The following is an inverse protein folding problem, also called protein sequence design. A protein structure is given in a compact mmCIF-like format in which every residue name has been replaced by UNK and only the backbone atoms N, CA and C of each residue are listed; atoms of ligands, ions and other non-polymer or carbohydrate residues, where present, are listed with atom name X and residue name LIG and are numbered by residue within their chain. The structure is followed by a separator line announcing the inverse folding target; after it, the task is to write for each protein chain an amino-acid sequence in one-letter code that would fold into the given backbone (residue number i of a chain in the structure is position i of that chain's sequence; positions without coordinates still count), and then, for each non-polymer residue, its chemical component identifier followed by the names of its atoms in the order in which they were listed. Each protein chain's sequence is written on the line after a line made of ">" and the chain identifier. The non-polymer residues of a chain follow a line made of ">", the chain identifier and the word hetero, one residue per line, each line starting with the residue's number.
data_IF_984457979641
#
_entry.id   IF_984457979641
#
_cell.length_a   1.000
_cell.length_b   1.000
_cell.length_c   1.000
_cell.angle_alpha   90.00
_cell.angle_beta   90.00
_cell.angle_gamma   90.00
#
_symmetry.space_group_name_H-M   'P 1'
#
loop_
_entity.id
_entity.type
_entity.pdbx_description
1 polymer ?
#
# COMPACT_ATOMS: atom_id res chain seq x y z
N UNK A 1 -3.79 -19.58 -2.01
CA UNK A 1 -3.42 -18.70 -2.95
C UNK A 1 -3.67 -17.90 -2.12
N UNK A 2 -2.47 -17.06 -1.90
CA UNK A 2 -2.62 -15.61 -1.04
C UNK A 2 -3.69 -15.14 -1.45
N UNK A 3 -4.27 -13.96 -0.53
CA UNK A 3 -5.00 -12.69 -0.70
C UNK A 3 -4.46 -11.79 -0.53
N UNK A 4 -3.36 -11.19 -1.59
CA UNK A 4 -3.10 -10.39 -1.70
C UNK A 4 -3.97 -9.28 -0.67
N UNK A 5 -5.06 -8.54 -1.70
CA UNK A 5 -5.83 -7.64 -0.81
C UNK A 5 -6.15 -7.54 0.54
N UNK A 6 -6.68 -9.18 0.73
CA UNK A 6 -6.84 -9.39 2.57
C UNK A 6 -5.45 -9.67 2.99
N UNK A 7 -4.09 -8.95 2.26
CA UNK A 7 -2.95 -9.56 3.63
C UNK A 7 -2.55 -7.49 3.46
N UNK A 8 -3.09 -6.76 2.07
CA UNK A 8 -2.47 -5.35 2.15
C UNK A 8 -3.49 -4.23 2.71
N UNK A 9 -5.06 -5.03 2.72
CA UNK A 9 -5.80 -3.89 2.79
C UNK A 9 -5.79 -3.32 4.39
N UNK A 10 -5.69 -4.31 5.45
CA UNK A 10 -5.78 -3.91 6.75
C UNK A 10 -4.47 -2.75 7.50
N UNK A 11 -3.05 -3.38 6.49
CA UNK A 11 -2.08 -2.17 5.87
C UNK A 11 -2.82 -0.80 5.68
N UNK A 12 -3.14 -0.73 4.39
CA UNK A 12 -3.78 0.53 3.92
C UNK A 12 -4.88 1.18 4.95
N UNK A 13 -5.89 0.35 5.26
CA UNK A 13 -6.94 0.69 6.19
C UNK A 13 -6.23 1.92 7.62
N UNK A 14 -5.37 1.03 8.38
CA UNK A 14 -4.65 1.65 8.97
C UNK A 14 -3.57 3.12 9.19
N UNK A 15 -2.99 2.36 8.18
CA UNK A 15 -2.19 3.96 7.94
C UNK A 15 -2.89 5.10 7.30
N UNK A 16 -4.41 5.17 6.84
CA UNK A 16 -5.00 6.07 6.26
C UNK A 16 -5.79 6.72 7.20
N UNK A 17 -6.47 5.61 8.28
CA UNK A 17 -7.48 5.72 9.33
C UNK A 17 -8.89 5.47 8.79
N UNK A 18 -8.86 5.02 7.45
CA UNK A 18 -10.08 4.94 6.10
C UNK A 18 -10.50 3.46 6.06
N UNK A 19 -12.04 3.21 5.33
CA UNK A 19 -11.89 1.61 4.76
C UNK A 19 -11.52 2.04 3.35
N UNK A 20 -9.87 1.68 3.14
CA UNK A 20 -9.76 1.68 1.48
C UNK A 20 -10.42 0.87 1.17
N UNK A 21 -11.04 0.99 -0.22
CA UNK A 21 -11.24 0.26 -1.36
C UNK A 21 -10.17 -0.19 -2.05
N UNK A 22 -10.16 -1.61 -1.98
CA UNK A 22 -8.58 -2.38 -2.24
C UNK A 22 -8.96 -3.40 -3.33
N UNK A 23 -8.58 -3.58 -4.33
CA UNK A 23 -9.02 -4.58 -5.75
C UNK A 23 -7.65 -4.77 -6.49
N UNK A 24 -7.55 -6.16 -6.83
CA UNK A 24 -6.77 -6.30 -8.22
C UNK A 24 -6.74 -5.61 -9.62
N UNK A 25 -5.59 -4.77 -9.92
CA UNK A 25 -5.29 -4.24 -11.30
C UNK A 25 -4.42 -5.57 -11.86
N UNK A 26 -4.11 -6.43 -11.51
CA UNK A 26 -3.10 -7.31 -12.21
C UNK A 26 -2.60 -8.53 -11.12
N UNK A 27 -1.59 -9.34 -11.72
CA UNK A 27 -1.58 -10.27 -11.03
C UNK A 27 -0.73 -10.02 -9.63
N UNK A 28 -0.11 -8.96 -9.83
CA UNK A 28 0.98 -8.83 -8.48
C UNK A 28 0.66 -7.35 -8.26
N UNK A 29 -0.31 -6.83 -8.61
CA UNK A 29 -0.55 -5.50 -8.87
C UNK A 29 -2.01 -5.03 -8.22
N UNK A 30 -2.19 -4.56 -7.15
CA UNK A 30 -3.37 -3.84 -6.62
C UNK A 30 -3.73 -2.34 -6.61
N UNK A 31 -4.72 -1.90 -6.79
CA UNK A 31 -5.04 -0.63 -6.51
C UNK A 31 -5.88 -0.28 -5.67
N UNK A 32 -5.94 1.25 -5.18
CA UNK A 32 -6.77 1.23 -4.00
C UNK A 32 -7.17 2.54 -4.20
N UNK A 33 -8.09 2.89 -3.43
CA UNK A 33 -8.98 4.61 -3.69
C UNK A 33 -8.81 4.72 -2.20
N UNK A 34 -8.05 6.19 -1.85
CA UNK A 34 -7.57 6.67 -0.82
C UNK A 34 -8.10 8.16 -0.86
N UNK A 35 -8.75 8.39 0.29
CA UNK A 35 -9.31 9.79 0.61
C UNK A 35 -8.27 11.11 0.80
N UNK A 36 -7.79 12.00 0.34
CA UNK A 36 -6.67 13.24 0.83
C UNK A 36 -7.54 14.57 1.01
N UNK A 37 -7.47 14.89 2.41
CA UNK A 37 -8.11 16.33 2.38
C UNK A 37 -7.34 17.31 1.11
N UNK A 38 -7.91 18.36 0.72
CA UNK A 38 -7.24 18.81 -0.14
C UNK A 38 -6.69 19.89 1.20
N UNK A 39 -5.86 20.95 0.65
CA UNK A 39 -4.82 22.04 1.68
C UNK A 39 -5.94 23.29 1.74
N UNK A 40 -6.47 23.30 2.83
CA UNK A 40 -7.29 24.53 3.36
C UNK A 40 -8.17 24.04 2.49
N UNK A 41 -8.92 23.19 2.65
CA UNK A 41 -10.47 23.07 2.07
C UNK A 41 -11.25 21.70 3.12
N UNK A 42 -12.57 21.75 2.90
CA UNK A 42 -13.10 20.63 3.65
C UNK A 42 -13.60 19.67 2.27
N UNK A 43 -13.07 19.63 1.41
CA UNK A 43 -13.13 19.15 0.16
C UNK A 43 -12.45 17.40 0.44
N UNK A 44 -12.36 16.71 0.56
CA UNK A 44 -12.22 15.46 0.12
C UNK A 44 -11.81 14.78 -1.12
N UNK A 45 -10.52 14.60 -1.40
CA UNK A 45 -10.39 14.13 -2.96
C UNK A 45 -10.12 12.82 -2.86
N UNK A 46 -10.50 11.94 -3.55
CA UNK A 46 -10.29 10.77 -4.03
C UNK A 46 -8.86 11.10 -4.83
N UNK A 47 -7.90 9.56 -4.49
CA UNK A 47 -6.56 9.56 -4.84
C UNK A 47 -6.55 7.87 -5.60
N UNK A 48 -6.34 7.64 -6.83
CA UNK A 48 -5.94 6.25 -7.06
C UNK A 48 -4.60 6.24 -6.46
N UNK A 49 -4.43 5.05 -5.62
CA UNK A 49 -2.65 4.41 -5.74
C UNK A 49 -2.73 3.03 -5.82
N UNK A 50 -1.77 2.87 -6.81
CA UNK A 50 -1.13 1.67 -7.38
C UNK A 50 -0.27 0.87 -6.93
N UNK A 51 -0.30 -0.29 -6.37
CA UNK A 51 0.64 -0.76 -5.27
C UNK A 51 1.04 -1.89 -6.60
N UNK A 52 2.17 -1.98 -6.82
CA UNK A 52 3.16 -2.95 -7.40
C UNK A 52 4.04 -3.72 -6.72
N UNK A 53 3.90 -5.02 -6.49
CA UNK A 53 4.50 -6.18 -5.71
C UNK A 53 5.13 -7.08 -7.15
N UNK A 54 6.90 -6.94 -6.54
CA UNK A 54 7.79 -7.56 -7.40
C UNK A 54 7.46 -8.82 -7.42
N UNK A 55 7.99 -9.64 -8.59
CA UNK A 55 8.34 -11.21 -8.38
C UNK A 55 8.87 -12.02 -6.79
N UNK A 56 9.61 -11.17 -6.53
CA UNK A 56 10.42 -11.87 -5.47
C UNK A 56 9.82 -11.70 -4.26
N UNK A 57 9.17 -10.42 -4.38
CA UNK A 57 8.07 -10.33 -2.72
C UNK A 57 7.36 -11.19 -2.88
N UNK A 58 6.29 -11.30 -4.22
CA UNK A 58 4.87 -12.39 -4.65
C UNK A 58 5.43 -13.89 -3.97
N UNK A 59 7.18 -14.33 -4.35
CA UNK A 59 7.48 -15.54 -4.09
C UNK A 59 7.40 -15.77 -2.70
N UNK A 60 7.99 -14.58 -1.77
CA UNK A 60 8.29 -14.36 0.20
C UNK A 60 7.04 -14.35 0.43
N UNK A 61 5.95 -13.80 -0.15
CA UNK A 61 4.29 -13.92 0.17
C UNK A 61 3.77 -15.69 0.21
N UNK A 62 3.89 -15.99 -0.93
CA UNK A 62 3.74 -17.31 -1.18
C UNK A 62 4.06 -18.56 -0.50
N UNK A 63 5.09 -18.26 0.14
CA UNK A 63 5.96 -19.28 1.09
C UNK A 63 6.15 -19.40 2.71
N UNK A 64 5.51 -18.06 3.14
CA UNK A 64 5.48 -17.15 4.41
C UNK A 64 4.33 -18.33 4.98
N UNK A 65 5.05 -18.48 6.42
CA UNK A 65 3.84 -18.96 7.43
C UNK A 65 3.18 -17.34 8.00
N UNK A 66 1.93 -18.44 8.51
CA UNK A 66 1.45 -17.17 9.45
C UNK A 66 2.11 -16.16 10.20
N UNK A 67 2.95 -16.59 10.63
CA UNK A 67 3.91 -15.43 11.25
C UNK A 67 4.85 -14.85 10.99
N UNK A 68 5.35 -15.20 9.64
CA UNK A 68 6.32 -14.64 8.45
C UNK A 68 5.18 -13.78 7.99
N UNK A 69 4.16 -13.90 7.66
CA UNK A 69 2.66 -13.17 6.92
C UNK A 69 2.80 -11.70 7.76
N UNK A 70 2.60 -12.00 9.08
CA UNK A 70 2.29 -10.80 10.14
C UNK A 70 3.57 -9.87 10.39
N UNK A 71 4.78 -10.32 10.00
CA UNK A 71 5.78 -9.77 9.87
C UNK A 71 6.11 -9.05 8.88
N UNK A 72 5.88 -9.41 7.73
CA UNK A 72 5.88 -9.11 6.29
C UNK A 72 4.62 -7.60 6.34
N UNK A 73 3.55 -8.05 6.85
CA UNK A 73 2.38 -6.61 6.83
C UNK A 73 3.12 -5.78 8.04
N UNK A 74 3.77 -6.01 8.81
CA UNK A 74 4.26 -4.80 9.58
C UNK A 74 5.19 -4.02 8.42
N UNK A 75 6.49 -4.62 8.21
CA UNK A 75 7.50 -4.14 7.03
C UNK A 75 6.51 -3.23 5.79
N UNK A 76 5.47 -3.96 5.44
CA UNK A 76 4.84 -3.20 4.64
C UNK A 76 4.18 -2.02 5.05
N UNK A 77 3.25 -1.78 6.20
CA UNK A 77 3.30 -0.75 7.28
C UNK A 77 4.50 0.67 7.12
N UNK A 78 5.35 0.01 7.54
CA UNK A 78 6.70 1.06 7.74
C UNK A 78 6.97 1.73 6.15
N UNK A 79 7.06 0.90 5.62
CA UNK A 79 7.07 1.39 3.83
C UNK A 79 6.35 1.96 3.41
N UNK A 80 4.81 1.79 3.17
CA UNK A 80 3.95 2.37 3.06
C UNK A 80 3.62 3.72 3.51
N UNK A 81 3.60 3.90 4.64
CA UNK A 81 3.91 5.05 5.81
C UNK A 81 4.87 6.16 5.22
N UNK A 82 6.16 5.69 5.08
CA UNK A 82 7.07 6.43 4.53
C UNK A 82 6.76 6.71 3.04
N UNK A 83 6.40 6.18 2.02
CA UNK A 83 6.46 6.43 0.80
C UNK A 83 5.29 7.08 0.62
N UNK A 84 4.00 7.09 1.37
CA UNK A 84 3.09 8.29 1.63
C UNK A 84 3.24 9.70 2.31
N UNK A 85 4.11 9.72 3.00
CA UNK A 85 4.42 10.61 3.52
C UNK A 85 5.64 11.06 3.21
N UNK A 86 6.33 11.17 2.38
CA UNK A 86 6.78 11.34 0.95
C UNK A 86 5.93 12.12 -0.24
N UNK A 87 5.31 11.56 -0.60
CA UNK A 87 4.28 11.90 -1.37
C UNK A 87 3.17 13.24 -1.31
N UNK A 88 2.84 12.99 0.01
CA UNK A 88 1.90 14.27 0.71
C UNK A 88 2.78 15.76 0.50
N UNK A 89 4.44 15.10 1.09
CA UNK A 89 4.78 16.66 0.95
C UNK A 89 5.06 16.99 -0.60
N UNK A 90 5.18 16.03 -1.73
CA UNK A 90 5.61 16.63 -2.57
C UNK A 90 4.20 17.08 -4.04
N UNK A 91 2.91 17.17 -3.37
CA UNK A 91 1.80 17.05 -4.10
C UNK A 91 2.01 18.42 -4.98
N UNK A 92 2.08 18.32 -6.11
CA UNK A 92 1.63 19.76 -7.13
C UNK A 92 0.45 19.30 -8.02
N UNK A 93 0.44 18.51 -7.65
CA UNK A 93 -2.20 18.19 -8.12
C UNK A 93 -1.68 16.65 -9.38
N UNK A 94 -0.54 15.28 -8.78
CA UNK A 94 -0.99 14.09 -9.70
C UNK A 94 -1.99 13.65 -8.87
N UNK A 95 -2.68 12.98 -9.63
CA UNK A 95 -3.95 12.12 -9.57
C UNK A 95 -3.54 10.65 -9.53
N UNK A 96 -2.45 10.10 -9.83
CA UNK A 96 -2.62 8.91 -9.54
C UNK A 96 -1.30 8.82 -8.62
N UNK A 97 -0.60 7.92 -7.80
CA UNK A 97 0.07 7.31 -6.81
C UNK A 97 0.84 6.12 -7.40
N UNK A 98 1.66 6.20 -7.66
CA UNK A 98 2.27 4.30 -7.91
C UNK A 98 3.70 3.82 -6.94
N UNK A 99 3.27 3.18 -6.21
CA UNK A 99 4.36 2.44 -5.49
C UNK A 99 4.78 1.02 -5.55
N UNK A 100 6.15 1.05 -6.01
CA UNK A 100 6.29 -0.66 -5.89
C UNK A 100 7.53 -1.12 -4.50
N UNK A 101 6.63 -2.45 -4.26
CA UNK A 101 7.48 -2.89 -3.52
C UNK A 101 8.17 -4.03 -3.85
N UNK A 102 9.36 -3.49 -3.61
CA UNK A 102 10.79 -4.44 -4.29
C UNK A 102 11.36 -5.52 -2.85
N UNK A 103 11.34 -4.74 -1.88
CA UNK A 103 11.46 -5.38 -0.66
C UNK A 103 10.35 -5.54 0.40
N UNK A 104 10.24 -6.45 1.38
CA UNK A 104 9.79 -6.75 2.82
C UNK A 104 10.79 -7.71 3.77
N UNK A 105 11.66 -6.78 4.20
CA UNK A 105 12.81 -7.67 4.56
C UNK A 105 13.05 -6.53 5.81
N UNK A 106 14.14 -7.00 7.19
CA UNK A 106 14.70 -6.00 7.52
C UNK A 106 15.73 -5.46 6.62
N UNK A 107 15.12 -4.07 7.28
CA UNK A 107 16.59 -2.87 6.74
C UNK A 107 18.20 -3.28 6.72
N UNK A 108 19.07 -3.97 6.33
CA UNK A 108 20.11 -4.52 6.79
C UNK A 108 21.03 -2.84 7.09
#
# INVERSE_FOLDING_TARGET
>A
MLDLVAFTKPVLDEITGQDVRTWHSGPSVLAANWQVPEFDSRIWRVRTLTIAFTHDVMNQLMHADQQDLCQLQCMLDRFLRAQLGMHAQADRGDRMLVITVDHLGVAS
#
